data_IF_968578373394
#
_entry.id   IF_968578373394
#
_cell.length_a   1.000
_cell.length_b   1.000
_cell.length_c   1.000
_cell.angle_alpha   90.00
_cell.angle_beta   90.00
_cell.angle_gamma   90.00
#
_symmetry.space_group_name_H-M   'P 1'
#
loop_
_entity.id
_entity.type
_entity.pdbx_description
1 polymer ?
#
# COMPACT_ATOMS: atom_id res chain seq x y z
N UNK A 1 11.21 11.25 6.33
CA UNK A 1 11.11 9.69 6.53
C UNK A 1 9.30 9.83 5.97
N UNK A 2 9.19 8.45 5.82
CA UNK A 2 7.97 7.86 5.23
C UNK A 2 7.64 6.30 5.74
N UNK A 3 6.88 6.44 7.08
CA UNK A 3 6.45 4.35 7.53
C UNK A 3 5.29 3.88 7.17
N UNK A 4 5.71 2.55 6.28
CA UNK A 4 4.79 1.61 5.87
C UNK A 4 4.47 1.25 7.32
N UNK A 5 3.26 0.46 7.65
CA UNK A 5 2.74 -0.09 8.97
C UNK A 5 1.44 -1.20 8.52
N UNK A 6 1.77 -2.42 8.72
CA UNK A 6 0.65 -3.45 8.75
C UNK A 6 1.79 -4.96 8.39
N UNK A 7 1.18 -5.61 7.35
CA UNK A 7 1.46 -6.94 7.17
C UNK A 7 2.87 -6.60 6.76
N UNK A 8 3.12 -8.22 7.57
CA UNK A 8 4.60 -9.15 6.74
C UNK A 8 4.69 -10.57 6.89
N UNK A 9 4.12 -11.32 5.86
CA UNK A 9 4.68 -12.78 5.33
C UNK A 9 5.01 -13.35 4.44
N UNK A 10 4.95 -14.77 4.70
CA UNK A 10 5.33 -15.43 3.29
C UNK A 10 4.26 -15.88 2.93
N UNK A 11 4.51 -15.73 1.11
CA UNK A 11 3.32 -15.90 0.54
C UNK A 11 4.58 -17.41 -0.11
N UNK A 12 3.57 -18.52 -0.30
CA UNK A 12 4.31 -19.62 -1.07
C UNK A 12 3.66 -19.72 -2.31
N UNK A 13 4.16 -19.85 -3.09
CA UNK A 13 3.56 -19.36 -4.50
C UNK A 13 3.83 -20.96 -5.19
N UNK A 14 3.03 -21.45 -6.15
CA UNK A 14 2.91 -22.83 -6.99
C UNK A 14 4.07 -22.65 -7.91
N UNK A 15 5.15 -23.85 -7.88
CA UNK A 15 5.94 -23.50 -9.28
C UNK A 15 6.01 -25.06 -9.42
N UNK A 16 6.58 -25.42 -10.41
CA UNK A 16 7.23 -26.85 -10.86
C UNK A 16 8.17 -27.07 -10.97
N UNK A 17 8.71 -28.20 -10.28
CA UNK A 17 10.11 -28.78 -9.27
C UNK A 17 10.56 -28.89 -10.95
N UNK A 18 12.13 -29.66 -10.88
CA UNK A 18 13.33 -29.94 -12.06
C UNK A 18 12.30 -31.90 -12.65
N UNK A 19 11.71 -32.30 -11.72
CA UNK A 19 11.29 -33.26 -11.99
C UNK A 19 9.61 -33.74 -12.05
N UNK A 20 8.99 -31.98 -12.57
CA UNK A 20 7.59 -32.02 -12.84
C UNK A 20 6.60 -32.16 -11.47
N UNK A 21 7.40 -32.47 -10.64
CA UNK A 21 6.10 -32.32 -9.41
C UNK A 21 5.63 -30.87 -8.95
N UNK A 22 4.29 -30.92 -8.22
CA UNK A 22 3.98 -30.03 -7.71
C UNK A 22 5.05 -28.81 -6.47
N UNK A 23 5.26 -27.53 -6.44
CA UNK A 23 6.27 -27.57 -5.35
C UNK A 23 5.90 -26.40 -5.16
N UNK A 24 6.33 -25.66 -3.84
CA UNK A 24 6.01 -24.26 -3.81
C UNK A 24 7.75 -23.56 -3.36
N UNK A 25 7.31 -21.96 -4.00
CA UNK A 25 8.51 -21.14 -3.40
C UNK A 25 7.83 -20.35 -2.04
N UNK A 26 8.69 -20.29 -1.18
CA UNK A 26 8.69 -19.01 -0.01
C UNK A 26 9.08 -17.84 -0.36
N UNK A 27 8.13 -16.45 -0.65
CA UNK A 27 8.64 -15.09 -0.86
C UNK A 27 8.23 -14.43 0.56
N UNK A 28 8.93 -13.40 0.41
CA UNK A 28 8.57 -12.40 1.51
C UNK A 28 7.44 -11.43 0.55
N UNK A 29 6.57 -11.59 1.33
CA UNK A 29 5.26 -10.41 0.76
C UNK A 29 4.14 -9.57 2.29
N UNK A 30 3.18 -9.07 1.93
CA UNK A 30 2.55 -8.34 2.70
C UNK A 30 2.32 -6.78 1.64
N UNK A 31 1.00 -6.73 1.55
CA UNK A 31 1.08 -5.44 1.23
C UNK A 31 1.54 -4.38 2.00
N UNK A 32 1.68 -3.95 2.97
CA UNK A 32 2.43 -3.00 3.70
C UNK A 32 3.72 -3.21 3.41
N UNK A 33 4.43 -4.05 3.60
CA UNK A 33 6.09 -4.83 3.48
C UNK A 33 6.03 -4.01 2.12
N UNK A 34 5.37 -4.54 1.39
CA UNK A 34 5.58 -4.10 -0.60
C UNK A 34 5.50 -3.12 -0.91
N UNK A 35 4.40 -1.77 0.12
CA UNK A 35 4.90 -0.71 -0.01
C UNK A 35 5.69 -0.14 0.69
N UNK A 36 6.62 -0.32 1.72
CA UNK A 36 7.65 0.07 1.92
C UNK A 36 8.71 -0.51 1.13
N UNK A 37 8.96 -1.49 0.33
CA UNK A 37 10.42 -2.12 -0.77
C UNK A 37 9.95 -1.24 -1.34
N UNK A 38 8.96 -0.98 -2.40
CA UNK A 38 8.50 -0.15 -3.20
C UNK A 38 9.04 1.54 -3.08
N UNK A 39 8.30 2.09 -2.03
CA UNK A 39 9.15 3.04 -1.78
C UNK A 39 10.61 3.22 -1.40
N UNK A 40 11.16 2.61 -1.20
CA UNK A 40 12.79 2.76 -0.50
C UNK A 40 13.18 2.46 -1.85
N UNK A 41 12.46 1.26 -2.91
CA UNK A 41 13.52 1.32 -4.06
C UNK A 41 13.38 2.32 -5.16
N UNK A 42 12.13 3.38 -4.42
CA UNK A 42 12.13 4.56 -5.49
C UNK A 42 13.16 5.49 -4.87
N UNK A 43 13.65 5.10 -4.03
CA UNK A 43 14.64 6.12 -3.28
C UNK A 43 14.62 7.64 -2.18
N UNK A 44 13.06 6.88 -1.71
CA UNK A 44 12.50 7.06 -0.29
C UNK A 44 13.19 6.81 1.35
N UNK A 45 13.38 7.54 1.97
CA UNK A 45 13.65 7.02 3.33
C UNK A 45 12.70 6.76 4.04
N UNK A 46 13.08 5.04 4.22
CA UNK A 46 11.40 4.07 4.97
C UNK A 46 11.88 3.61 5.93
N UNK A 47 10.93 3.35 7.42
CA UNK A 47 10.84 2.92 8.20
C UNK A 47 9.93 1.77 8.12
N UNK A 48 9.56 0.40 8.79
CA UNK A 48 8.93 -0.43 8.63
C UNK A 48 8.28 -0.93 10.27
N UNK A 49 6.74 -0.73 10.47
CA UNK A 49 6.46 -0.82 11.18
C UNK A 49 5.27 -1.82 10.89
N UNK A 50 5.91 -3.05 11.99
CA UNK A 50 5.30 -4.19 12.45
C UNK A 50 5.31 -5.02 13.43
N UNK A 51 5.20 -6.48 13.91
CA UNK A 51 5.66 -7.54 14.36
C UNK A 51 6.71 -8.56 13.26
N UNK A 52 7.88 -8.41 13.18
CA UNK A 52 8.42 -9.54 12.87
C UNK A 52 8.95 -10.43 13.42
N UNK A 53 8.91 -12.06 13.13
CA UNK A 53 9.16 -13.33 14.16
C UNK A 53 10.89 -13.36 13.96
N UNK A 54 11.15 -13.94 14.92
CA UNK A 54 12.74 -14.69 14.88
C UNK A 54 12.79 -15.75 14.64
N UNK A 55 11.79 -16.59 13.63
CA UNK A 55 12.22 -17.39 12.90
C UNK A 55 12.43 -17.81 11.69
N UNK A 56 12.88 -18.82 10.70
CA UNK A 56 12.89 -18.48 9.54
C UNK A 56 12.79 -17.93 8.51
N UNK A 57 11.38 -18.01 8.57
CA UNK A 57 10.30 -16.58 7.72
C UNK A 57 10.64 -15.55 8.10
N UNK A 58 10.54 -15.36 9.25
CA UNK A 58 11.00 -13.95 9.88
C UNK A 58 12.61 -13.23 9.67
N UNK A 59 13.36 -14.35 9.66
CA UNK A 59 14.76 -13.60 9.11
C UNK A 59 14.70 -12.95 7.43
N UNK A 60 13.80 -13.93 6.36
CA UNK A 60 13.44 -13.73 5.28
C UNK A 60 13.17 -12.53 4.64
N UNK A 61 11.74 -12.09 5.71
CA UNK A 61 11.44 -10.82 5.69
C UNK A 61 12.28 -9.95 6.12
N UNK A 62 13.40 -10.05 6.54
CA UNK A 62 13.56 -8.92 7.22
C UNK A 62 14.86 -8.41 6.49
N UNK A 63 15.75 -10.22 6.03
CA UNK A 63 16.63 -9.62 4.93
C UNK A 63 15.85 -8.70 3.24
N UNK A 64 15.06 -9.38 2.86
CA UNK A 64 14.12 -8.90 2.63
C UNK A 64 14.16 -7.19 2.47
N UNK A 65 13.71 -6.94 3.67
CA UNK A 65 13.19 -5.39 3.69
C UNK A 65 14.71 -4.54 3.71
N UNK A 66 15.95 -4.87 4.71
CA UNK A 66 16.81 -4.50 4.32
C UNK A 66 17.75 -4.48 3.03
N UNK A 67 17.44 -5.66 2.51
CA UNK A 67 18.36 -5.41 0.63
C UNK A 67 17.52 -4.18 -0.38
N UNK A 68 16.43 -3.86 0.22
CA UNK A 68 15.43 -2.99 -0.09
C UNK A 68 16.01 -1.56 0.11
N UNK A 69 16.75 -1.46 1.38
CA UNK A 69 17.46 -0.40 2.61
C UNK A 69 16.24 0.32 3.02
N UNK A 70 15.07 -0.62 3.27
CA UNK A 70 13.98 -0.14 4.33
C UNK A 70 14.49 -0.86 5.77
N UNK A 71 14.12 0.69 7.02
CA UNK A 71 14.49 0.54 7.88
C UNK A 71 13.64 -0.36 9.47
N UNK A 72 14.07 -1.39 9.56
CA UNK A 72 13.83 -2.00 11.00
C UNK A 72 13.37 -1.54 12.72
N UNK A 73 13.82 -0.69 12.72
CA UNK A 73 14.22 -0.04 13.60
C UNK A 73 12.82 0.03 14.96
N UNK A 74 11.84 0.17 13.78
CA UNK A 74 10.07 0.41 14.14
C UNK A 74 9.55 -0.67 14.43
N UNK A 75 10.22 -2.19 14.08
CA UNK A 75 9.71 -3.03 13.59
C UNK A 75 9.91 -4.31 14.83
N UNK A 76 9.33 -4.84 15.40
CA UNK A 76 9.23 -5.34 17.09
C UNK A 76 9.70 -6.65 16.85
N UNK A 77 11.08 -7.17 17.19
CA UNK A 77 11.05 -8.90 16.61
C UNK A 77 10.44 -9.96 17.93
N UNK A 78 9.64 -10.81 17.35
CA UNK A 78 8.78 -11.56 18.24
C UNK A 78 9.47 -13.17 18.54
N UNK A 79 8.80 -13.52 19.39
CA UNK A 79 9.22 -15.08 19.22
C UNK A 79 7.91 -15.41 18.36
N UNK A 80 6.68 -15.20 18.40
CA UNK A 80 5.23 -15.81 17.59
C UNK A 80 6.12 -16.31 16.01
N UNK A 81 4.87 -17.19 15.79
CA UNK A 81 5.58 -17.22 14.17
C UNK A 81 5.02 -16.47 13.01
N UNK A 82 5.85 -16.57 12.31
CA UNK A 82 5.61 -15.84 10.89
C UNK A 82 4.06 -16.23 9.90
N UNK A 83 3.74 -14.85 9.64
CA UNK A 83 2.30 -15.33 8.78
C UNK A 83 2.72 -16.14 7.84
N UNK A 84 1.81 -17.02 7.47
CA UNK A 84 2.27 -17.59 5.94
C UNK A 84 1.17 -17.69 5.20
N UNK A 85 1.03 -17.39 3.82
CA UNK A 85 -0.26 -17.99 2.79
C UNK A 85 0.32 -18.45 1.70
N UNK A 86 -0.58 -19.42 1.80
CA UNK A 86 -0.26 -20.64 0.35
C UNK A 86 -1.15 -20.21 -0.46
N UNK A 87 -0.94 -19.96 -1.82
CA UNK A 87 -1.38 -19.79 -2.91
C UNK A 87 -1.54 -21.12 -4.08
N UNK A 88 -3.23 -21.40 -4.42
CA UNK A 88 -3.15 -22.25 -4.97
C UNK A 88 -3.93 -22.06 -6.36
N UNK A 89 -3.64 -22.53 -7.57
CA UNK A 89 -4.84 -21.81 -8.75
C UNK A 89 -5.68 -22.67 -8.99
N UNK A 90 -6.83 -22.63 -8.60
CA UNK A 90 -8.04 -23.55 -8.80
C UNK A 90 -8.86 -23.28 -9.93
N UNK A 91 -9.20 -24.27 -11.34
CA UNK A 91 -9.71 -23.77 -11.93
C UNK A 91 -9.61 -22.63 -12.50
N UNK A 92 -8.21 -21.65 -12.45
CA UNK A 92 -7.59 -20.51 -13.07
C UNK A 92 -7.62 -19.26 -11.95
N UNK A 93 -8.55 -19.68 -11.06
CA UNK A 93 -8.63 -19.18 -10.40
C UNK A 93 -7.57 -18.63 -8.67
N UNK A 94 -6.92 -18.19 -8.13
CA UNK A 94 -5.94 -17.99 -7.22
C UNK A 94 -7.25 -18.05 -5.86
N UNK A 95 -6.81 -19.13 -5.28
CA UNK A 95 -6.92 -19.85 -3.83
C UNK A 95 -6.00 -19.50 -3.11
N UNK A 96 -6.55 -18.77 -2.00
CA UNK A 96 -5.26 -18.48 -0.34
C UNK A 96 -5.65 -19.06 0.49
N UNK A 97 -4.71 -19.74 0.93
CA UNK A 97 -4.68 -20.17 2.34
C UNK A 97 -4.08 -19.62 3.65
N UNK A 98 -4.72 -19.01 4.44
CA UNK A 98 -3.87 -17.90 5.37
C UNK A 98 -3.60 -18.75 6.57
N UNK A 99 -2.55 -18.76 7.30
CA UNK A 99 -2.14 -19.42 8.79
C UNK A 99 -1.22 -17.91 9.81
N UNK A 100 -2.59 -17.25 9.99
CA UNK A 100 -2.42 -15.76 10.41
C UNK A 100 -2.32 -15.85 12.67
N UNK A 101 -3.56 -16.56 12.62
CA UNK A 101 -3.64 -17.10 14.15
C UNK A 101 -2.41 -17.12 15.20
N UNK A 102 -2.23 -15.72 16.03
CA UNK A 102 -1.21 -15.73 16.91
C UNK A 102 0.30 -15.46 16.50
N UNK A 103 0.19 -14.83 14.98
CA UNK A 103 1.73 -14.63 14.26
C UNK A 103 2.09 -13.26 14.97
N UNK A 104 3.60 -13.05 14.94
CA UNK A 104 4.08 -11.68 14.69
C UNK A 104 3.68 -10.35 14.44
N UNK A 105 3.30 -10.54 12.99
CA UNK A 105 1.97 -9.57 13.09
C UNK A 105 0.58 -9.17 13.21
N UNK A 106 0.03 -10.18 13.77
CA UNK A 106 -1.17 -9.87 14.14
C UNK A 106 -0.97 -9.11 15.82
N UNK A 107 0.04 -9.80 16.65
CA UNK A 107 0.23 -9.35 17.59
C UNK A 107 1.86 -8.58 18.02
N UNK A 108 1.96 -7.95 16.88
CA UNK A 108 2.60 -6.48 17.85
C UNK A 108 1.72 -5.29 18.32
N UNK A 109 2.77 -4.85 18.78
CA UNK A 109 2.15 -3.53 20.23
C UNK A 109 2.78 -2.36 19.81
N UNK A 110 1.91 -1.01 19.53
CA UNK A 110 2.16 0.08 19.49
C UNK A 110 2.59 0.64 21.07
N UNK A 111 3.48 1.60 21.27
CA UNK A 111 4.16 1.85 22.48
C UNK A 111 4.01 3.68 22.08
N UNK A 112 3.24 4.29 22.62
CA UNK A 112 3.36 5.78 22.73
C UNK A 112 4.28 6.20 22.92
N UNK A 113 5.05 7.32 22.35
CA UNK A 113 6.42 7.92 21.97
C UNK A 113 7.20 7.20 21.68
N UNK A 114 6.99 6.00 21.37
CA UNK A 114 8.17 5.08 20.54
C UNK A 114 8.67 5.35 19.06
N UNK A 115 7.98 6.24 18.01
CA UNK A 115 8.34 6.69 17.01
C UNK A 115 8.27 8.37 16.99
N UNK A 116 9.39 8.99 16.66
CA UNK A 116 9.50 10.48 16.89
C UNK A 116 8.61 10.76 15.67
N UNK A 117 7.62 11.33 15.83
CA UNK A 117 6.63 11.95 14.68
C UNK A 117 7.06 13.13 14.12
N UNK A 118 7.92 13.71 14.55
CA UNK A 118 8.69 15.16 14.09
C UNK A 118 9.84 14.85 13.01
N UNK A 119 9.79 13.61 12.72
CA UNK A 119 11.06 13.00 12.43
C UNK A 119 10.49 12.17 10.50
N UNK A 120 8.52 11.99 10.68
CA UNK A 120 8.10 11.42 10.00
C UNK A 120 7.01 12.39 8.88
N UNK A 121 7.10 11.89 7.50
CA UNK A 121 6.24 13.07 6.68
C UNK A 121 5.00 12.23 6.34
N UNK A 122 5.18 11.17 6.45
CA UNK A 122 3.84 10.09 6.08
C UNK A 122 3.94 8.54 7.16
N UNK A 123 2.52 8.44 7.18
CA UNK A 123 2.62 6.62 7.56
C UNK A 123 1.27 6.34 6.62
N UNK A 124 1.61 5.39 6.02
CA UNK A 124 0.87 4.34 5.54
C UNK A 124 0.06 3.26 6.19
N UNK A 125 -1.32 2.47 6.22
CA UNK A 125 -1.84 1.43 7.06
C UNK A 125 -2.52 0.87 6.09
N UNK A 126 -2.73 -0.25 6.06
CA UNK A 126 -3.82 -0.89 5.30
C UNK A 126 -3.70 -2.42 5.53
N UNK A 127 -4.41 -3.26 4.70
CA UNK A 127 -4.16 -4.85 4.25
C UNK A 127 -4.68 -5.47 5.89
N UNK A 128 -4.08 -6.95 5.83
CA UNK A 128 -5.06 -7.60 6.56
C UNK A 128 -4.63 -7.71 7.93
N UNK A 129 -3.41 -6.67 8.28
CA UNK A 129 -3.50 -6.09 9.88
C UNK A 129 -4.75 -5.31 10.31
N UNK A 130 -5.40 -4.74 9.49
CA UNK A 130 -6.73 -4.13 10.06
C UNK A 130 -7.83 -5.30 10.21
N UNK A 131 -7.65 -5.74 9.66
CA UNK A 131 -9.16 -7.12 9.52
C UNK A 131 -8.89 -7.91 10.85
N UNK A 132 -7.82 -7.83 11.52
CA UNK A 132 -7.38 -8.39 12.81
C UNK A 132 -8.03 -7.29 13.86
N UNK A 133 -8.67 -7.86 14.91
CA UNK A 133 -8.93 -6.63 16.20
C UNK A 133 -7.42 -6.14 16.97
N UNK A 134 -6.85 -6.91 17.33
CA UNK A 134 -5.39 -6.10 18.23
C UNK A 134 -4.94 -5.35 17.06
N UNK A 135 -4.43 -5.89 15.71
CA UNK A 135 -4.10 -5.17 14.54
C UNK A 135 -4.14 -3.81 14.24
N UNK A 136 -5.31 -3.57 14.01
CA UNK A 136 -5.96 -2.78 14.19
C UNK A 136 -6.16 -1.39 15.25
N UNK A 137 -6.39 -2.35 16.44
CA UNK A 137 -6.66 -1.31 17.34
C UNK A 137 -5.21 -0.86 18.03
N UNK A 138 -3.72 -1.23 17.36
CA UNK A 138 -2.76 -1.01 17.43
C UNK A 138 -2.33 -0.02 16.50
N UNK A 139 -2.54 -0.08 15.35
CA UNK A 139 -2.44 0.63 14.15
C UNK A 139 -3.49 2.02 14.87
N UNK A 140 -4.75 2.51 15.11
CA UNK A 140 -5.65 3.34 15.18
C UNK A 140 -4.73 4.23 16.80
N UNK A 141 -3.96 3.20 17.82
CA UNK A 141 -3.43 3.97 18.68
C UNK A 141 -2.23 4.49 18.13
N UNK A 142 -1.39 4.05 17.61
CA UNK A 142 -0.22 5.21 16.28
C UNK A 142 -1.01 5.81 16.02
N UNK A 143 -1.89 5.64 14.97
CA UNK A 143 -2.43 7.10 14.36
C UNK A 143 -3.09 7.87 14.86
N UNK A 144 -3.52 8.13 15.74
CA UNK A 144 -4.23 9.22 17.48
C UNK A 144 -3.08 9.63 17.78
N UNK A 145 -1.65 8.99 18.11
CA UNK A 145 -0.84 9.38 18.35
C UNK A 145 0.27 10.34 17.59
N UNK A 146 0.17 10.27 16.17
CA UNK A 146 0.66 10.62 15.22
C UNK A 146 -0.23 12.06 14.61
N UNK A 147 -1.58 12.22 14.64
CA UNK A 147 -2.69 12.67 14.59
C UNK A 147 -2.02 14.40 14.52
N UNK A 148 -1.74 15.03 12.91
CA UNK A 148 -1.89 16.36 13.10
C UNK A 148 -0.62 16.43 12.80
N UNK A 149 0.42 15.89 13.04
CA UNK A 149 2.11 15.80 12.91
C UNK A 149 2.48 15.47 11.75
N UNK A 150 1.71 14.26 11.32
CA UNK A 150 1.93 13.07 9.78
C UNK A 150 0.89 13.60 8.94
N UNK A 151 1.45 13.23 8.00
CA UNK A 151 0.03 12.61 6.67
C UNK A 151 -0.22 11.18 7.11
N UNK A 152 -1.54 11.25 6.64
CA UNK A 152 -1.44 9.61 6.91
C UNK A 152 -2.67 8.95 6.12
N UNK A 153 -2.51 7.61 5.22
CA UNK A 153 -2.32 7.08 4.18
C UNK A 153 -2.99 5.56 4.50
N UNK A 154 -4.06 5.71 3.75
CA UNK A 154 -5.14 4.49 4.27
C UNK A 154 -5.51 3.92 2.93
N UNK A 155 -5.26 1.99 2.64
CA UNK A 155 -5.57 1.31 1.82
C UNK A 155 -6.26 0.28 2.44
N UNK A 156 -7.47 -0.09 2.61
CA UNK A 156 -8.23 -0.83 2.53
C UNK A 156 -7.60 -2.98 2.56
N UNK A 157 -7.47 -2.67 1.06
CA UNK A 157 -6.83 -3.92 0.28
C UNK A 157 -7.41 -5.34 1.24
N UNK A 158 -8.75 -5.24 0.81
CA UNK A 158 -9.47 -5.96 1.30
C UNK A 158 -9.56 -7.29 0.91
N UNK A 159 -9.61 -8.55 2.14
CA UNK A 159 -9.02 -9.70 1.97
C UNK A 159 -10.50 -10.58 2.36
N UNK A 160 -11.62 -10.27 1.45
CA UNK A 160 -12.98 -10.81 1.68
C UNK A 160 -12.91 -12.06 2.45
N UNK A 161 -12.10 -12.95 2.26
CA UNK A 161 -11.82 -14.66 3.05
C UNK A 161 -11.21 -14.59 4.10
N UNK A 162 -10.73 -13.46 4.86
CA UNK A 162 -10.46 -13.08 6.18
C UNK A 162 -11.57 -11.95 7.33
N UNK A 163 -12.54 -11.70 6.07
CA UNK A 163 -13.57 -10.74 6.78
C UNK A 163 -14.50 -12.28 7.67
N UNK A 164 -14.45 -12.34 8.40
CA UNK A 164 -16.05 -12.88 9.96
C UNK A 164 -17.40 -12.18 9.83
N UNK A 165 -17.24 -10.84 9.93
CA UNK A 165 -18.34 -10.02 10.08
C UNK A 165 -18.15 -8.54 8.98
N UNK A 166 -18.93 -8.86 7.39
CA UNK A 166 -18.50 -7.89 6.65
C UNK A 166 -19.17 -6.38 7.55
N UNK A 167 -20.49 -6.33 8.19
CA UNK A 167 -20.61 -4.81 8.54
C UNK A 167 -19.49 -4.06 9.41
N UNK A 168 -19.31 -4.85 10.25
CA UNK A 168 -18.01 -4.77 11.58
C UNK A 168 -16.41 -4.13 10.85
N UNK A 169 -16.16 -4.81 9.81
CA UNK A 169 -15.07 -4.68 8.81
C UNK A 169 -15.32 -3.05 8.50
N UNK A 170 -16.86 -3.32 7.69
CA UNK A 170 -17.06 -2.14 6.58
C UNK A 170 -16.85 -0.87 7.95
N UNK A 171 -17.64 -0.90 9.04
CA UNK A 171 -17.64 0.17 9.90
C UNK A 171 -16.00 0.82 10.64
N UNK A 172 -15.13 -0.24 10.43
CA UNK A 172 -13.37 -0.05 10.70
C UNK A 172 -13.17 0.45 9.12
N UNK A 173 -13.09 -0.15 8.61
CA UNK A 173 -12.53 0.71 7.46
C UNK A 173 -13.06 2.26 7.25
N UNK A 174 -14.10 2.35 7.08
CA UNK A 174 -14.42 3.71 7.36
C UNK A 174 -13.98 4.85 8.40
N UNK A 175 -13.88 4.17 9.67
CA UNK A 175 -12.87 4.85 10.55
C UNK A 175 -11.95 5.20 10.40
N UNK A 176 -11.16 4.32 9.50
CA UNK A 176 -9.28 4.57 9.23
C UNK A 176 -9.81 5.44 8.01
N UNK A 177 -10.57 5.86 7.22
CA UNK A 177 -10.71 6.20 6.19
C UNK A 177 -10.79 7.81 6.46
N UNK A 178 -11.85 7.86 7.63
CA UNK A 178 -12.09 9.09 8.31
C UNK A 178 -11.31 10.09 9.03
N UNK A 179 -9.51 9.44 9.19
CA UNK A 179 -8.76 9.80 9.69
C UNK A 179 -7.47 10.20 8.95
N UNK A 180 -7.71 9.50 7.68
CA UNK A 180 -6.67 9.22 6.59
C UNK A 180 -6.96 10.80 5.89
N UNK A 181 -5.52 11.39 5.56
CA UNK A 181 -5.81 12.33 4.49
C UNK A 181 -5.57 11.33 2.93
N UNK A 182 -5.02 10.67 3.13
CA UNK A 182 -4.70 9.70 1.38
C UNK A 182 -6.18 8.67 1.78
N UNK A 183 -6.87 8.44 0.57
CA UNK A 183 -7.42 7.11 0.84
C UNK A 183 -7.67 6.61 -0.40
N UNK A 184 -6.77 5.28 -0.44
CA UNK A 184 -6.60 4.75 -1.74
C UNK A 184 -7.40 3.41 -1.47
N UNK A 185 -8.21 2.97 -3.15
CA UNK A 185 -8.60 1.70 -2.78
C UNK A 185 -8.39 0.91 -4.30
N UNK A 186 -8.26 -0.44 -4.61
CA UNK A 186 -9.03 -0.95 -5.84
C UNK A 186 -10.50 -0.82 -6.20
N UNK A 187 -10.76 -0.57 -7.49
CA UNK A 187 -12.27 -0.95 -7.83
C UNK A 187 -13.12 -2.48 -6.94
N UNK A 188 -11.90 -3.18 -6.72
CA UNK A 188 -13.20 -4.36 -5.92
C UNK A 188 -13.27 -4.15 -4.96
N UNK A 189 -11.81 -3.39 -4.01
CA UNK A 189 -12.22 -3.00 -2.47
C UNK A 189 -13.12 -1.93 -2.42
N UNK A 190 -13.65 -1.08 -3.35
CA UNK A 190 -14.96 -0.09 -3.52
C UNK A 190 -16.01 -0.96 -3.64
N UNK A 191 -16.14 -1.95 -4.53
CA UNK A 191 -17.63 -2.57 -4.82
C UNK A 191 -17.70 -3.11 -3.47
N UNK A 192 -16.97 -3.96 -3.07
CA UNK A 192 -16.58 -4.92 -1.34
C UNK A 192 -16.90 -3.69 -0.70
N UNK A 193 -16.93 -2.74 -0.22
CA UNK A 193 -16.80 -1.81 1.12
C UNK A 193 -18.21 -1.17 0.50
N UNK A 194 -18.14 -0.52 -0.18
CA UNK A 194 -19.22 0.39 -0.61
C UNK A 194 -20.45 -0.53 -1.58
N UNK A 195 -20.60 -1.42 -2.12
CA UNK A 195 -21.49 -2.27 -3.35
C UNK A 195 -21.56 -1.19 -4.76
N UNK A 196 -21.39 -1.71 -5.62
CA UNK A 196 -21.63 -0.54 -7.06
C UNK A 196 -20.66 0.40 -7.26
N UNK A 197 -20.75 1.28 -8.13
CA UNK A 197 -19.57 1.73 -9.14
C UNK A 197 -19.99 3.14 -8.87
N UNK A 198 -20.40 4.29 -8.16
CA UNK A 198 -20.80 5.12 -7.46
C UNK A 198 -19.17 5.94 -7.14
N UNK A 199 -18.11 6.18 -7.68
CA UNK A 199 -17.26 6.18 -7.08
C UNK A 199 -17.02 7.96 -6.89
N UNK A 200 -17.56 8.50 -7.36
CA UNK A 200 -17.91 10.28 -7.27
C UNK A 200 -18.32 10.50 -5.66
N UNK A 201 -19.69 9.91 -5.40
CA UNK A 201 -20.71 10.20 -4.62
C UNK A 201 -19.69 9.85 -3.26
N UNK A 202 -19.16 8.46 -3.08
CA UNK A 202 -18.45 7.84 -2.13
C UNK A 202 -17.17 8.81 -1.94
N UNK A 203 -16.55 9.10 -2.92
CA UNK A 203 -14.87 10.07 -2.77
C UNK A 203 -15.46 11.24 -2.22
N UNK A 204 -16.48 12.42 -2.35
CA UNK A 204 -16.53 13.31 -2.03
C UNK A 204 -17.41 13.20 -0.75
N UNK A 205 -18.38 12.34 0.22
CA UNK A 205 -18.14 12.14 1.35
C UNK A 205 -17.27 11.33 2.07
N UNK A 206 -15.67 10.80 1.61
CA UNK A 206 -14.47 10.62 2.50
C UNK A 206 -13.60 11.66 2.19
N UNK A 207 -14.43 12.80 1.01
CA UNK A 207 -13.59 14.63 1.16
C UNK A 207 -14.09 15.24 2.53
N UNK A 208 -15.60 15.12 2.50
CA UNK A 208 -16.45 15.85 3.48
C UNK A 208 -16.04 15.21 5.31
N UNK A 209 -15.74 13.98 5.30
CA UNK A 209 -15.31 13.28 6.42
C UNK A 209 -13.61 13.38 6.82
N UNK A 210 -12.98 13.96 5.87
CA UNK A 210 -11.94 14.95 5.88
C UNK A 210 -10.57 14.31 5.22
N UNK A 211 -10.70 13.35 4.52
CA UNK A 211 -9.55 13.10 3.23
C UNK A 211 -9.42 14.14 2.41
N UNK A 212 -8.02 14.65 2.17
CA UNK A 212 -7.70 15.51 0.91
C UNK A 212 -7.61 14.90 -0.29
N UNK A 213 -7.44 13.51 -0.77
CA UNK A 213 -6.90 12.76 -1.67
C UNK A 213 -8.17 11.49 -1.77
N UNK A 214 -8.53 10.96 -2.48
CA UNK A 214 -9.17 10.15 -2.44
C UNK A 214 -8.87 9.43 -4.51
N UNK A 215 -8.20 8.04 -4.02
CA UNK A 215 -7.68 7.58 -5.35
C UNK A 215 -8.72 6.14 -5.35
N UNK A 216 -9.20 5.62 -6.47
CA UNK A 216 -9.54 4.32 -7.22
C UNK A 216 -8.99 3.82 -8.46
N UNK A 217 -8.27 3.05 -8.04
CA UNK A 217 -7.62 2.49 -9.23
C UNK A 217 -8.54 1.25 -9.91
N UNK A 218 -8.35 0.87 -11.28
CA UNK A 218 -9.74 0.50 -12.39
C UNK A 218 -8.52 -0.53 -13.03
N UNK A 219 -7.02 -0.95 -12.84
CA UNK A 219 -6.70 -1.86 -13.31
C UNK A 219 -6.15 -1.41 -14.93
N UNK A 220 -6.26 -1.75 -16.12
CA UNK A 220 -5.99 -1.27 -17.29
C UNK A 220 -7.00 -0.18 -17.44
N UNK A 221 -7.61 -0.05 -16.65
CA UNK A 221 -8.73 1.20 -17.28
C UNK A 221 -7.98 2.60 -15.95
N UNK A 222 -7.17 2.45 -15.83
CA UNK A 222 -6.02 3.23 -14.77
C UNK A 222 -6.31 3.68 -13.56
N UNK A 223 -6.52 4.69 -13.18
CA UNK A 223 -7.29 5.64 -11.96
C UNK A 223 -7.63 7.04 -12.45
N UNK A 224 -8.60 6.88 -11.21
CA UNK A 224 -9.28 8.08 -11.12
C UNK A 224 -8.97 8.64 -9.54
N UNK A 225 -8.87 10.03 -9.10
CA UNK A 225 -8.41 10.56 -8.18
C UNK A 225 -9.84 12.11 -8.05
N UNK A 226 -10.04 11.99 -6.46
CA UNK A 226 -10.60 13.45 -5.88
C UNK A 226 -10.11 13.77 -5.52
N UNK A 227 -9.60 15.46 -5.42
CA UNK A 227 -9.50 16.12 -4.24
C UNK A 227 -10.18 17.38 -4.44
N UNK A 228 -9.78 17.98 -2.58
CA UNK A 228 -10.83 19.05 -2.49
C UNK A 228 -10.83 20.04 -3.19
N UNK A 229 -9.76 20.50 -3.89
CA UNK A 229 -9.37 22.03 -4.22
C UNK A 229 -9.09 21.58 -5.76
N UNK A 230 -8.78 20.63 -6.20
CA UNK A 230 -8.14 20.45 -7.42
C UNK A 230 -9.17 19.79 -8.25
N UNK A 231 -10.20 19.22 -7.54
CA UNK A 231 -11.05 18.77 -8.54
C UNK A 231 -10.77 17.30 -8.55
N UNK A 232 -11.64 16.58 -9.78
CA UNK A 232 -11.48 14.96 -10.32
C UNK A 232 -10.18 15.14 -11.54
N UNK A 233 -9.17 14.08 -11.24
CA UNK A 233 -8.25 13.60 -12.01
C UNK A 233 -8.27 12.61 -12.22
N UNK A 234 -8.03 12.21 -14.14
CA UNK A 234 -7.89 10.82 -13.99
C UNK A 234 -6.79 10.68 -14.87
N UNK A 235 -6.05 9.43 -14.95
CA UNK A 235 -4.89 8.71 -15.62
C UNK A 235 -5.37 7.22 -16.16
N UNK A 236 -4.75 7.30 -17.42
CA UNK A 236 -4.75 5.61 -18.77
C UNK A 236 -3.72 4.88 -17.52
N UNK A 237 -3.82 3.67 -17.52
CA UNK A 237 -2.90 2.99 -17.43
C UNK A 237 -1.87 2.36 -18.19
N UNK A 238 -0.73 2.57 -18.57
CA UNK A 238 -0.08 2.20 -19.61
C UNK A 238 -0.21 0.98 -20.09
N UNK A 239 -0.13 0.77 -21.84
CA UNK A 239 -0.32 -0.27 -22.04
C UNK A 239 1.37 -1.39 -22.31
N UNK A 240 1.17 -2.48 -21.60
CA UNK A 240 1.84 -3.64 -21.30
C UNK A 240 1.57 -4.96 -21.45
N UNK A 241 2.88 -6.20 -21.67
CA UNK A 241 2.18 -7.09 -21.43
C UNK A 241 2.27 -7.73 -20.34
N UNK A 242 0.99 -8.11 -20.10
CA UNK A 242 1.14 -8.42 -18.24
C UNK A 242 1.36 -9.99 -18.06
N UNK A 243 2.20 -9.64 -16.98
CA UNK A 243 3.08 -11.59 -16.63
C UNK A 243 2.33 -11.63 -15.60
N UNK A 244 1.94 -10.83 -14.96
CA UNK A 244 1.34 -11.25 -13.15
C UNK A 244 0.80 -9.68 -12.68
N UNK A 245 -0.31 -9.58 -11.86
CA UNK A 245 -0.52 -8.98 -11.02
C UNK A 245 -0.64 -8.51 -10.02
N UNK A 246 -0.32 -9.36 -8.99
CA UNK A 246 0.62 -9.19 -7.63
C UNK A 246 1.74 -8.28 -7.43
N UNK A 247 1.21 -7.80 -6.44
CA UNK A 247 1.99 -6.21 -5.80
C UNK A 247 1.69 -5.07 -6.93
N UNK A 248 0.81 -5.38 -8.12
CA UNK A 248 0.52 -4.22 -8.77
C UNK A 248 -0.05 -3.08 -8.14
N UNK A 249 -1.03 -3.15 -7.37
CA UNK A 249 -1.49 -2.12 -6.04
C UNK A 249 -0.62 -1.22 -5.47
N UNK A 250 -0.03 -2.31 -4.59
CA UNK A 250 1.73 -1.84 -3.25
C UNK A 250 1.97 -1.14 -3.92
N UNK A 251 2.70 -1.49 -5.47
CA UNK A 251 3.52 -0.92 -6.42
C UNK A 251 2.84 0.60 -6.81
N UNK A 252 1.52 0.56 -7.25
CA UNK A 252 1.25 2.15 -7.01
C UNK A 252 0.67 3.04 -5.67
N UNK A 253 0.67 2.33 -5.09
CA UNK A 253 0.56 2.67 -3.88
C UNK A 253 1.71 3.46 -3.63
N UNK A 254 3.00 3.10 -3.04
CA UNK A 254 4.08 3.18 -3.19
C UNK A 254 4.49 3.81 -3.70
N UNK A 255 4.45 3.95 -5.00
CA UNK A 255 4.75 5.33 -6.51
C UNK A 255 4.18 6.23 -5.94
N UNK A 256 2.78 6.92 -5.60
CA UNK A 256 1.86 7.45 -5.06
C UNK A 256 2.37 8.48 -3.98
N UNK A 257 3.25 7.62 -3.22
CA UNK A 257 3.45 8.20 -1.63
C UNK A 257 5.01 8.78 -2.15
N UNK A 258 6.15 8.28 -3.02
CA UNK A 258 7.12 8.61 -3.16
C UNK A 258 6.66 10.02 -4.11
N UNK A 259 5.61 9.93 -5.02
CA UNK A 259 5.72 10.97 -6.10
C UNK A 259 4.85 12.46 -4.95
N UNK A 260 4.41 12.33 -4.74
CA UNK A 260 3.59 13.00 -3.76
C UNK A 260 5.05 13.81 -2.69
N UNK A 261 5.72 13.05 -1.87
CA UNK A 261 7.14 13.33 -1.31
C UNK A 261 7.98 14.24 -2.07
N UNK A 262 7.91 13.18 -3.80
CA UNK A 262 9.07 14.18 -4.36
C UNK A 262 8.74 15.69 -4.87
N UNK A 263 7.21 15.87 -5.26
CA UNK A 263 6.73 17.33 -5.30
C UNK A 263 6.60 17.82 -4.40
N UNK A 264 6.30 17.70 -2.74
CA UNK A 264 6.64 18.07 -1.79
C UNK A 264 5.03 18.45 -1.33
N UNK A 265 4.39 17.56 -1.98
CA UNK A 265 2.88 17.33 -1.51
C UNK A 265 2.65 16.22 -0.25
N UNK A 266 3.32 15.38 0.24
CA UNK A 266 3.51 14.70 1.63
C UNK A 266 3.44 15.28 2.72
N UNK A 267 4.15 16.04 2.86
CA UNK A 267 4.02 16.59 4.79
C UNK A 267 2.43 16.74 5.28
N UNK A 268 2.39 16.99 6.23
CA UNK A 268 0.95 17.35 6.80
C UNK A 268 0.32 18.66 6.40
N UNK A 269 -1.04 18.63 6.16
CA UNK A 269 -1.51 19.64 5.38
C UNK A 269 -1.07 20.18 4.15
N UNK A 270 0.01 19.67 3.58
CA UNK A 270 0.66 20.29 2.34
C UNK A 270 -0.18 19.54 1.15
N UNK A 271 -0.92 18.49 1.43
CA UNK A 271 -1.33 17.97 0.08
C UNK A 271 -2.79 19.16 -0.34
N UNK A 272 -3.11 19.76 0.89
CA UNK A 272 -4.29 20.90 0.34
C UNK A 272 -4.09 21.49 -0.32
N UNK A 273 -2.81 22.00 -0.86
CA UNK A 273 -2.08 22.98 -1.78
C UNK A 273 -2.09 22.36 -3.32
N UNK A 274 -2.48 21.08 -3.50
CA UNK A 274 -1.63 20.28 -4.59
C UNK A 274 -2.78 20.64 -5.57
N UNK A 275 -2.28 20.97 -7.04
CA UNK A 275 -2.96 21.21 -8.62
C UNK A 275 -3.12 19.71 -9.17
N UNK A 276 -4.26 20.25 -9.91
CA UNK A 276 -4.76 19.19 -11.29
C UNK A 276 -3.22 18.40 -11.45
N UNK A 277 -2.37 19.28 -12.01
CA UNK A 277 -1.41 19.08 -13.12
C UNK A 277 -0.07 18.16 -11.58
N UNK A 278 -0.27 18.51 -11.05
CA UNK A 278 0.61 17.82 -9.88
C UNK A 278 -0.04 16.63 -9.25
N UNK A 279 -1.12 16.74 -9.37
CA UNK A 279 -1.82 15.04 -9.06
C UNK A 279 -1.69 14.13 -10.13
N UNK A 280 -2.23 14.71 -11.59
CA UNK A 280 -1.92 14.38 -12.85
C UNK A 280 -0.24 13.38 -13.05
N UNK A 281 0.56 14.05 -12.60
CA UNK A 281 1.82 13.48 -12.49
C UNK A 281 2.37 12.64 -11.64
N UNK A 282 1.68 12.54 -10.46
CA UNK A 282 2.01 11.70 -9.37
C UNK A 282 1.01 10.56 -9.30
N UNK A 283 0.22 10.09 -9.80
CA UNK A 283 -1.27 9.36 -10.24
C UNK A 283 -0.93 8.54 -11.62
N UNK A 284 0.43 9.38 -12.58
CA UNK A 284 0.72 9.07 -14.27
C UNK A 284 1.99 8.24 -13.32
N UNK A 285 2.65 8.77 -12.87
CA UNK A 285 4.12 8.08 -11.80
C UNK A 285 3.40 6.67 -11.60
N UNK A 286 2.60 7.05 -10.36
CA UNK A 286 2.00 5.65 -10.03
C UNK A 286 1.39 4.55 -11.04
N UNK A 287 0.95 4.84 -11.96
CA UNK A 287 0.49 4.05 -12.73
C UNK A 287 2.16 3.28 -13.80
N UNK A 288 2.78 4.35 -13.92
CA UNK A 288 3.76 3.80 -14.41
C UNK A 288 4.53 2.30 -13.74
N UNK A 289 4.56 2.29 -12.23
CA UNK A 289 5.51 1.78 -11.60
C UNK A 289 4.44 0.64 -11.56
N UNK A 290 2.83 0.95 -11.52
CA UNK A 290 2.03 -0.63 -11.31
C UNK A 290 2.24 -1.11 -12.33
N UNK A 291 2.16 -0.85 -13.86
CA UNK A 291 2.61 -1.62 -15.03
C UNK A 291 3.91 -1.89 -14.80
N UNK A 292 4.86 -1.47 -14.55
CA UNK A 292 6.26 -2.26 -14.44
C UNK A 292 6.34 -3.18 -13.64
N UNK A 293 5.73 -3.31 -12.71
CA UNK A 293 5.19 -4.63 -11.80
C UNK A 293 4.64 -5.80 -12.44
N UNK A 294 3.78 -5.38 -13.33
CA UNK A 294 2.80 -6.31 -14.08
C UNK A 294 3.80 -6.99 -15.29
N UNK A 295 4.53 -6.59 -15.55
CA UNK A 295 5.40 -6.96 -16.70
C UNK A 295 6.43 -7.90 -15.97
N UNK A 296 6.35 -8.53 -14.37
CA UNK A 296 7.17 -9.33 -13.93
C UNK A 296 6.63 -10.12 -13.10
N UNK A 297 7.13 -11.31 -12.65
CA UNK A 297 6.57 -12.42 -12.07
C UNK A 297 6.55 -11.56 -10.20
N UNK A 298 5.76 -12.35 -9.74
CA UNK A 298 5.40 -11.61 -8.26
C UNK A 298 4.97 -9.88 -7.94
N UNK A 299 5.47 -9.75 -6.53
CA UNK A 299 5.22 -8.42 -6.43
C UNK A 299 7.10 -7.50 -6.26
N UNK A 300 7.44 -7.42 -7.24
CA UNK A 300 8.81 -6.91 -7.55
C UNK A 300 8.47 -5.66 -8.09
N UNK A 301 8.54 -4.72 -7.46
CA UNK A 301 8.11 -3.01 -7.35
C UNK A 301 9.49 -2.22 -7.90
N UNK A 302 9.54 -1.27 -8.93
CA UNK A 302 10.52 -0.87 -9.49
C UNK A 302 11.70 -0.22 -8.81
N UNK A 303 12.53 0.38 -9.25
CA UNK A 303 13.75 0.68 -8.62
C UNK A 303 13.72 2.18 -9.34
N UNK A 304 14.77 2.85 -8.91
CA UNK A 304 14.60 4.48 -9.13
C UNK A 304 15.50 4.27 -10.82
N UNK A 305 16.04 3.59 -11.46
CA UNK A 305 16.93 3.42 -12.32
C UNK A 305 16.19 2.69 -13.55
N UNK A 306 14.96 1.53 -13.22
CA UNK A 306 13.75 1.38 -13.76
C UNK A 306 12.99 2.48 -14.78
N UNK A 307 12.44 3.06 -13.99
CA UNK A 307 11.67 4.46 -14.49
C UNK A 307 12.04 5.72 -14.33
N UNK A 308 13.36 6.07 -14.52
CA UNK A 308 13.73 7.12 -14.45
C UNK A 308 13.41 8.29 -15.56
N UNK A 309 13.24 7.63 -16.68
CA UNK A 309 12.03 8.54 -17.68
C UNK A 309 10.59 9.32 -17.03
N UNK A 310 9.86 8.26 -16.23
CA UNK A 310 8.58 8.80 -15.68
C UNK A 310 9.30 9.57 -14.86
N UNK A 311 9.80 9.43 -13.75
CA UNK A 311 10.53 10.06 -12.79
C UNK A 311 11.06 11.44 -13.58
N UNK A 312 11.56 11.61 -14.03
CA UNK A 312 12.02 13.02 -15.09
C UNK A 312 10.73 14.12 -15.26
N UNK A 313 9.68 12.85 -15.70
CA UNK A 313 8.36 14.09 -16.07
C UNK A 313 7.74 14.14 -15.00
N UNK A 314 7.67 13.35 -13.45
CA UNK A 314 6.96 14.12 -12.58
C UNK A 314 7.82 15.21 -11.75
N UNK A 315 9.00 15.06 -12.12
CA UNK A 315 9.35 16.50 -11.79
C UNK A 315 10.10 17.26 -12.67
N UNK A 316 9.17 17.42 -14.11
CA UNK A 316 9.41 18.48 -14.71
C UNK A 316 8.19 19.41 -14.48
N UNK A 317 8.30 20.97 -14.05
CA UNK A 317 7.57 22.10 -13.96
C UNK A 317 7.10 22.40 -15.06
N UNK A 318 7.34 21.98 -16.20
CA UNK A 318 6.81 22.78 -17.74
C UNK A 318 5.38 22.08 -18.28
N UNK A 319 5.48 20.95 -17.74
CA UNK A 319 3.60 20.92 -17.88
C UNK A 319 2.56 21.34 -17.23
N UNK A 320 2.92 21.76 -16.71
CA UNK A 320 2.41 23.34 -16.07
C UNK A 320 1.16 23.68 -16.66
N UNK A 321 1.53 24.03 -17.96
CA UNK A 321 0.79 25.27 -19.03
C UNK A 321 0.01 24.64 -19.86
N UNK A 322 -0.35 23.67 -20.21
CA UNK A 322 -1.30 22.57 -21.69
C UNK A 322 -3.08 23.16 -20.91
N UNK A 323 -3.21 24.17 -21.32
CA UNK A 323 -4.75 23.97 -21.54
C UNK A 323 -5.08 22.69 -22.24
N UNK A 324 -6.43 22.62 -22.00
CA UNK A 324 -6.88 21.26 -22.81
C UNK A 324 -7.58 21.32 -24.08
#
# INVERSE_FOLDING_TARGET
MLLSCGDALIDFLPVKSVDGRDAVVPVAGGSCLNIAVGMARLGAPVGFVSGISTDLFGRMIADHALASQVELRYATRSEHQTTLAFVRTVAGEPQYAFYDEGTASGNWIYRRGSIPFDQIEAIHVGSTTLADDNGAAQALAMLEDARGSVSISFDPNCRPKLVRHKARYVERMNAFAAIADIVRMSDVDFEFLYGGSDYSGTANSLIEAGASLVVVTRGIRGAQAWHKEAGQVEVEAPTIEVMDTIGAGDSFQAALLFALRAIGRIAAGSLAQADSGELRRALSFASTCAAFTCGRAGADPPRETDVGAALSQLLDPLERTAPP
#
